data_IF_306003664214
#
_entry.id   IF_306003664214
#
_cell.length_a   1.000
_cell.length_b   1.000
_cell.length_c   1.000
_cell.angle_alpha   90.00
_cell.angle_beta   90.00
_cell.angle_gamma   90.00
#
_symmetry.space_group_name_H-M   'P 1'
#
loop_
_entity.id
_entity.type
_entity.pdbx_description
1 polymer ?
#
# COMPACT_ATOMS: atom_id res chain seq x y z
N UNK A 1 0.53 -16.48 22.15
CA UNK A 1 1.37 -15.44 21.97
C UNK A 1 0.22 -14.66 21.08
N UNK A 2 0.04 -13.80 22.15
CA UNK A 2 -0.49 -12.27 21.57
C UNK A 2 0.41 -11.38 21.13
N UNK A 3 -0.07 -11.45 19.99
CA UNK A 3 1.30 -10.45 18.83
C UNK A 3 0.56 -9.08 19.47
N UNK A 4 1.86 -8.44 19.84
CA UNK A 4 1.41 -6.93 20.21
C UNK A 4 1.34 -5.94 19.17
N UNK A 5 0.87 -5.04 19.61
CA UNK A 5 0.66 -4.05 18.14
C UNK A 5 1.70 -3.34 18.15
N UNK A 6 2.20 -3.28 17.24
CA UNK A 6 3.60 -2.76 16.43
C UNK A 6 2.78 -1.64 16.09
N UNK A 7 3.21 -0.70 16.31
CA UNK A 7 2.93 0.66 15.36
C UNK A 7 4.17 1.10 14.76
N UNK A 8 4.06 1.77 13.34
CA UNK A 8 5.46 2.04 12.59
C UNK A 8 5.27 3.77 12.57
N UNK A 9 6.50 4.32 12.50
CA UNK A 9 6.63 5.77 12.10
C UNK A 9 5.94 6.07 11.20
N UNK A 10 5.38 7.63 11.21
CA UNK A 10 5.41 8.32 9.75
C UNK A 10 6.39 8.55 8.89
N UNK A 11 6.54 8.29 7.83
CA UNK A 11 7.15 8.36 6.70
C UNK A 11 6.28 9.61 5.53
N UNK A 12 7.64 10.20 4.81
CA UNK A 12 7.14 11.52 4.01
C UNK A 12 7.56 12.32 4.72
N UNK A 13 6.93 13.50 4.07
CA UNK A 13 7.01 15.33 4.32
C UNK A 13 5.79 15.24 5.37
N UNK A 14 5.72 16.42 5.56
CA UNK A 14 4.22 17.07 6.64
C UNK A 14 2.79 17.39 5.70
N UNK A 15 3.28 17.26 4.05
CA UNK A 15 2.19 17.49 3.27
C UNK A 15 1.25 16.59 3.14
N UNK A 16 0.32 17.68 2.64
CA UNK A 16 -0.71 16.49 2.24
C UNK A 16 -1.40 16.41 3.18
N UNK A 17 -3.81 16.76 3.06
CA UNK A 17 -4.68 16.59 4.32
C UNK A 17 -4.26 14.79 4.79
N UNK A 18 -5.04 15.01 6.10
CA UNK A 18 -4.47 13.62 6.96
C UNK A 18 -5.73 12.91 6.53
N UNK A 19 -5.40 11.86 5.72
CA UNK A 19 -6.80 10.87 5.09
C UNK A 19 -7.36 10.06 6.62
N UNK A 20 -8.34 9.54 6.57
CA UNK A 20 -8.56 8.51 7.72
C UNK A 20 -8.17 6.98 7.67
N UNK A 21 -7.52 6.86 8.58
CA UNK A 21 -7.17 5.28 8.51
C UNK A 21 -8.12 4.33 8.00
N UNK A 22 -7.37 3.60 6.84
CA UNK A 22 -8.01 2.47 6.47
C UNK A 22 -7.73 1.37 7.38
N UNK A 23 -9.00 1.25 7.91
CA UNK A 23 -8.94 -0.33 9.65
C UNK A 23 -9.31 -1.76 8.18
N UNK A 24 -8.87 -2.38 8.85
CA UNK A 24 -9.07 -4.34 8.30
C UNK A 24 -9.54 -4.43 9.49
N UNK A 25 -10.94 -5.35 9.01
CA UNK A 25 -11.91 -5.82 9.90
C UNK A 25 -10.97 -7.45 10.27
N UNK A 26 -11.62 -8.54 11.25
CA UNK A 26 -10.53 -9.34 11.44
C UNK A 26 -11.05 -10.39 10.54
N UNK A 27 -9.75 -11.17 10.29
CA UNK A 27 -9.36 -11.85 9.23
C UNK A 27 -8.74 -11.08 7.80
N UNK A 28 -9.52 -10.00 7.73
CA UNK A 28 -8.93 -9.81 6.49
C UNK A 28 -7.91 -8.74 6.20
N UNK A 29 -7.33 -9.15 5.04
CA UNK A 29 -5.66 -8.67 4.94
C UNK A 29 -5.91 -8.12 3.76
N UNK A 30 -5.58 -7.24 3.35
CA UNK A 30 -4.54 -6.72 1.72
C UNK A 30 -4.03 -7.63 0.91
N UNK A 31 -4.58 -7.77 0.13
CA UNK A 31 -4.37 -8.56 -1.54
C UNK A 31 -4.03 -8.11 -2.71
N UNK A 32 -4.32 -6.83 -3.09
CA UNK A 32 -4.01 -6.30 -4.12
C UNK A 32 -3.86 -4.56 -4.15
N UNK A 33 -3.19 -4.18 -4.88
CA UNK A 33 -2.74 -2.53 -4.66
C UNK A 33 -2.93 -2.06 -6.09
N UNK A 34 -3.41 -0.91 -6.42
CA UNK A 34 -3.43 -0.54 -7.51
C UNK A 34 -2.46 1.33 -7.17
N UNK A 35 -1.60 1.70 -7.89
CA UNK A 35 -1.38 3.20 -8.12
C UNK A 35 -0.74 3.38 -9.22
N UNK A 36 -0.45 4.74 -9.15
CA UNK A 36 0.58 5.52 -10.23
C UNK A 36 1.04 6.37 -9.50
N UNK A 37 2.62 6.44 -10.11
CA UNK A 37 3.62 7.15 -10.06
C UNK A 37 4.06 8.16 -11.39
N UNK A 38 4.83 8.99 -10.95
CA UNK A 38 5.65 10.06 -12.11
C UNK A 38 6.72 9.16 -11.94
N UNK A 39 8.34 10.13 -12.38
CA UNK A 39 9.43 9.92 -12.60
C UNK A 39 10.06 9.82 -11.22
N UNK A 40 9.35 10.38 -10.18
CA UNK A 40 10.06 11.13 -9.08
C UNK A 40 9.56 10.73 -7.57
N UNK A 41 8.04 9.82 -8.34
CA UNK A 41 7.49 9.79 -6.84
C UNK A 41 6.16 8.92 -7.16
N UNK A 42 5.63 8.42 -5.76
CA UNK A 42 4.45 7.79 -6.04
C UNK A 42 2.92 8.81 -5.83
N UNK A 43 2.29 8.75 -6.72
CA UNK A 43 1.05 9.97 -6.78
C UNK A 43 -0.05 9.68 -6.52
N UNK A 44 -0.78 8.29 -6.45
CA UNK A 44 -1.64 7.52 -5.90
C UNK A 44 -1.29 5.99 -5.50
N UNK A 45 -2.10 5.35 -4.30
CA UNK A 45 -2.23 4.36 -3.94
C UNK A 45 -3.83 4.32 -3.58
N UNK A 46 -3.97 2.96 -3.90
CA UNK A 46 -5.40 2.26 -3.49
C UNK A 46 -5.55 0.85 -3.39
N UNK A 47 -5.95 0.61 -1.89
CA UNK A 47 -5.79 -1.09 -1.25
C UNK A 47 -7.04 -2.21 -1.89
N UNK A 48 -7.24 -3.05 -1.93
CA UNK A 48 -8.16 -4.18 -2.24
C UNK A 48 -7.51 -5.39 -1.00
N UNK A 49 -8.61 -5.19 -0.12
CA UNK A 49 -8.50 -6.52 0.41
C UNK A 49 -9.28 -7.71 0.12
N UNK A 50 -9.04 -8.83 1.03
CA UNK A 50 -9.48 -10.42 0.52
C UNK A 50 -10.36 -11.00 0.43
N UNK A 51 -11.70 -9.50 0.86
CA UNK A 51 -12.79 -9.78 1.26
C UNK A 51 -13.72 -8.55 -0.43
N UNK A 52 -12.31 -8.13 -1.15
CA UNK A 52 -12.68 -7.83 -2.50
C UNK A 52 -13.30 -6.25 -2.22
N UNK A 53 -13.14 -5.84 -0.77
CA UNK A 53 -13.43 -4.17 -0.34
C UNK A 53 -12.09 -3.40 -0.85
N UNK A 54 -12.54 -2.31 -1.06
CA UNK A 54 -11.52 -1.41 -1.61
C UNK A 54 -11.24 -0.46 -0.37
N UNK A 55 -10.33 0.23 -0.57
CA UNK A 55 -9.84 1.51 0.40
C UNK A 55 -10.31 2.99 -0.69
N UNK A 56 -10.36 3.69 0.16
CA UNK A 56 -10.39 5.28 -0.56
C UNK A 56 -8.71 4.97 -1.12
N UNK A 57 -9.14 6.62 -2.54
CA UNK A 57 -8.04 6.63 -3.46
C UNK A 57 -6.74 7.01 -2.36
N UNK A 58 -5.76 6.79 -1.99
CA UNK A 58 -4.92 7.86 -1.50
C UNK A 58 -4.10 8.90 -2.72
N UNK A 59 -4.54 10.03 -2.90
CA UNK A 59 -3.66 10.69 -3.43
C UNK A 59 -4.35 10.78 -4.71
N UNK A 60 -4.19 12.28 -5.96
CA UNK A 60 -4.98 12.36 -6.69
C UNK A 60 -4.37 11.80 -8.02
N UNK A 61 -3.83 11.01 -7.81
CA UNK A 61 -2.59 11.09 -9.77
C UNK A 61 -2.24 11.81 -10.33
N UNK A 62 -1.96 13.45 -9.89
CA UNK A 62 -1.30 14.22 -10.34
C UNK A 62 0.25 13.97 -10.38
N UNK A 63 0.47 14.57 -11.63
CA UNK A 63 1.75 14.77 -11.81
C UNK A 63 2.13 15.68 -13.13
N UNK A 64 3.17 17.04 -12.68
CA UNK A 64 3.39 17.74 -13.71
C UNK A 64 4.52 17.19 -14.84
N UNK A 65 4.30 15.53 -15.04
CA UNK A 65 5.26 14.73 -16.00
C UNK A 65 4.19 13.45 -16.26
N UNK A 66 5.13 12.49 -17.22
CA UNK A 66 4.45 11.33 -17.62
C UNK A 66 3.96 10.97 -16.38
N UNK A 67 2.16 10.45 -16.17
CA UNK A 67 2.09 9.53 -15.12
C UNK A 67 1.68 8.12 -15.39
N UNK A 68 2.46 6.98 -15.15
CA UNK A 68 2.21 5.74 -15.28
C UNK A 68 1.22 4.85 -14.06
N UNK A 69 0.99 4.10 -14.04
CA UNK A 69 -0.33 3.13 -13.76
C UNK A 69 0.61 1.95 -13.02
N UNK A 70 0.58 1.26 -12.24
CA UNK A 70 0.50 -0.25 -11.78
C UNK A 70 -0.24 -0.71 -11.49
N UNK A 71 -0.35 -2.06 -11.19
CA UNK A 71 -1.19 -3.18 -10.29
C UNK A 71 -0.46 -4.03 -9.82
N UNK A 72 -0.49 -4.49 -8.68
CA UNK A 72 -0.13 -5.59 -7.65
C UNK A 72 -0.96 -6.24 -7.44
N UNK A 73 -1.24 -7.53 -7.49
CA UNK A 73 -1.37 -8.53 -7.00
C UNK A 73 -0.65 -9.37 -6.39
N UNK A 74 -1.59 -10.24 -5.26
CA UNK A 74 -0.86 -11.01 -4.38
C UNK A 74 -0.25 -12.08 -4.92
N UNK A 75 1.50 -12.39 -4.62
CA UNK A 75 1.81 -13.37 -5.01
C UNK A 75 1.30 -14.56 -4.64
N UNK A 76 1.56 -15.89 -4.93
CA UNK A 76 1.36 -17.28 -4.58
C UNK A 76 2.60 -17.68 -3.67
N UNK A 77 1.63 -18.62 -2.88
CA UNK A 77 2.93 -18.84 -1.98
C UNK A 77 3.12 -20.98 -2.81
N UNK A 78 4.00 -21.78 -2.32
CA UNK A 78 4.23 -22.87 -3.10
C UNK A 78 2.85 -23.91 -3.32
N UNK A 79 2.12 -23.73 -2.52
CA UNK A 79 0.88 -24.72 -2.56
C UNK A 79 -0.25 -24.12 -3.31
N UNK A 80 0.52 -22.78 -4.26
CA UNK A 80 -0.62 -21.81 -5.20
C UNK A 80 -1.98 -20.96 -4.19
N UNK A 81 -1.41 -20.79 -2.78
CA UNK A 81 -2.37 -20.03 -1.85
C UNK A 81 -1.96 -18.78 -1.82
N UNK A 82 -3.28 -17.14 -2.13
CA UNK A 82 -2.25 -15.90 -1.97
C UNK A 82 -2.00 -15.66 -0.73
N UNK A 83 -0.92 -15.05 -0.99
CA UNK A 83 -0.27 -14.30 0.09
C UNK A 83 -0.80 -12.83 0.95
N UNK A 84 -0.55 -12.87 2.24
CA UNK A 84 -0.56 -11.28 2.77
C UNK A 84 0.26 -10.15 2.62
N UNK A 85 -0.16 -8.75 2.43
CA UNK A 85 0.63 -7.70 2.37
C UNK A 85 1.05 -7.82 4.22
N UNK A 86 2.58 -8.17 4.41
CA UNK A 86 3.14 -7.77 5.70
C UNK A 86 3.04 -7.00 6.24
N UNK A 87 4.04 -6.20 5.62
CA UNK A 87 4.69 -4.58 5.76
C UNK A 87 5.06 -3.86 4.37
N UNK A 88 4.76 -2.69 4.28
CA UNK A 88 5.34 -1.60 3.61
C UNK A 88 6.58 -1.15 3.89
N UNK A 89 7.60 -1.17 2.83
CA UNK A 89 8.99 -0.20 3.36
C UNK A 89 9.21 0.87 1.87
N UNK A 90 10.28 1.83 2.33
CA UNK A 90 10.86 2.04 0.54
C UNK A 90 11.60 3.67 1.15
N UNK A 91 10.92 4.00 -0.01
CA UNK A 91 12.02 5.65 -0.01
C UNK A 91 11.44 6.34 -0.38
N UNK A 92 11.68 7.57 1.11
CA UNK A 92 10.76 8.74 1.23
C UNK A 92 11.59 9.91 1.27
N UNK A 93 11.30 11.07 1.12
CA UNK A 93 11.62 12.44 1.49
C UNK A 93 10.68 12.98 1.94
N UNK A 94 10.09 14.47 0.88
CA UNK A 94 8.75 15.37 1.21
C UNK A 94 7.86 14.59 0.38
N UNK A 95 8.04 13.17 -0.57
CA UNK A 95 6.79 12.34 -1.14
C UNK A 95 7.54 10.70 -0.68
N UNK A 96 6.50 9.89 -1.09
CA UNK A 96 6.82 9.15 -1.24
C UNK A 96 7.76 8.37 -2.75
N UNK A 97 9.45 8.12 -2.38
CA UNK A 97 9.67 8.26 -3.74
C UNK A 97 9.57 7.06 -4.41
N UNK A 98 9.50 5.57 -3.65
CA UNK A 98 9.54 4.40 -3.83
C UNK A 98 8.81 3.19 -2.78
N UNK A 99 8.60 2.39 -3.15
CA UNK A 99 7.39 1.60 -2.07
C UNK A 99 7.90 -0.12 -2.36
N UNK A 100 7.87 -0.80 -1.25
CA UNK A 100 8.17 -1.94 -1.82
C UNK A 100 6.79 -2.83 -0.43
N UNK A 101 6.41 -3.79 -1.48
CA UNK A 101 5.50 -4.51 -1.15
C UNK A 101 5.99 -5.89 -0.22
N UNK A 102 6.05 -6.21 0.93
CA UNK A 102 6.51 -7.58 1.66
C UNK A 102 5.48 -8.22 2.47
N UNK A 103 5.16 -9.75 1.58
CA UNK A 103 4.29 -9.97 1.13
C UNK A 103 4.43 -11.75 2.22
N UNK A 104 3.63 -12.01 2.78
CA UNK A 104 4.09 -13.74 3.74
C UNK A 104 2.68 -14.39 3.50
N UNK A 105 2.79 -15.98 3.72
CA UNK A 105 1.67 -16.76 3.72
C UNK A 105 0.90 -16.10 4.62
N UNK A 106 -0.64 -16.45 4.37
CA UNK A 106 -1.73 -16.39 5.29
C UNK A 106 -0.96 -16.73 6.58
#
# INVERSE_FOLDING_TARGET
>A
MTGGRILSGRHGGLGGSKQPPFILGPGEHIFGIYGRHDNSRITQLRFITSRGRPSETFGMGQSTEESQSFSVSSPEDHEGNPMRLQYICGKCDIFLNGVVFAWTPV
#
